data_IF_515776932706
#
_entry.id   IF_515776932706
#
_cell.length_a   1.000
_cell.length_b   1.000
_cell.length_c   1.000
_cell.angle_alpha   90.00
_cell.angle_beta   90.00
_cell.angle_gamma   90.00
#
_symmetry.space_group_name_H-M   'P 1'
#
loop_
_entity.id
_entity.type
_entity.pdbx_description
1 polymer ?
#
# COMPACT_ATOMS: atom_id res chain seq x y z
N UNK A 1 -6.47 -13.55 -0.51
CA UNK A 1 -7.03 -12.38 -1.46
C UNK A 1 -8.55 -11.90 -1.17
N UNK A 2 -9.11 -13.32 -0.99
CA UNK A 2 -10.98 -12.72 -0.62
C UNK A 2 -10.84 -11.52 0.40
N UNK A 3 -10.21 -12.49 1.71
CA UNK A 3 -10.55 -11.16 2.74
C UNK A 3 -10.07 -10.01 2.10
N UNK A 4 -8.65 -9.88 1.99
CA UNK A 4 -8.19 -8.32 1.46
C UNK A 4 -9.30 -7.41 0.64
N UNK A 5 -9.94 -8.01 -0.16
CA UNK A 5 -10.83 -7.97 -0.96
C UNK A 5 -12.23 -7.24 -0.44
N UNK A 6 -12.61 -8.09 0.49
CA UNK A 6 -13.74 -7.80 1.49
C UNK A 6 -13.92 -6.72 2.23
N UNK A 7 -12.31 -6.48 2.75
CA UNK A 7 -11.50 -5.70 3.91
C UNK A 7 -11.89 -4.65 2.98
N UNK A 8 -11.14 -4.17 1.69
CA UNK A 8 -10.86 -2.88 1.35
C UNK A 8 -12.86 -2.99 0.66
N UNK A 9 -13.90 -3.12 0.52
CA UNK A 9 -14.68 -2.86 -0.20
C UNK A 9 -15.71 -1.90 1.17
N UNK A 10 -15.42 -2.45 2.40
CA UNK A 10 -15.92 -1.67 3.59
C UNK A 10 -14.68 -0.33 4.00
N UNK A 11 -13.33 -0.39 3.46
CA UNK A 11 -13.17 0.54 3.49
C UNK A 11 -13.39 1.90 3.24
N UNK A 12 -12.49 3.01 3.78
CA UNK A 12 -13.29 4.45 3.46
C UNK A 12 -12.74 4.44 2.11
N UNK A 13 -11.35 3.96 1.32
CA UNK A 13 -10.93 4.11 0.32
C UNK A 13 -11.86 3.62 -0.99
N UNK A 14 -12.60 2.48 -0.74
CA UNK A 14 -12.98 1.66 -1.81
C UNK A 14 -14.17 2.46 -2.97
N UNK A 15 -14.13 3.43 -2.46
CA UNK A 15 -15.55 4.74 -3.31
C UNK A 15 -14.65 5.08 -4.14
N UNK A 16 -13.03 5.71 -4.02
CA UNK A 16 -12.31 6.52 -4.66
C UNK A 16 -10.94 5.95 -5.44
N UNK A 17 -10.82 4.74 -4.81
CA UNK A 17 -9.20 4.19 -4.80
C UNK A 17 -9.45 2.97 -5.05
N UNK A 18 -8.53 2.33 -6.33
CA UNK A 18 -8.88 0.80 -6.61
C UNK A 18 -7.40 0.06 -5.87
N UNK A 19 -7.30 -1.10 -5.91
CA UNK A 19 -6.02 -1.71 -5.53
C UNK A 19 -4.89 -1.05 -5.74
N UNK A 20 -4.74 -0.87 -6.96
CA UNK A 20 -3.58 -0.41 -8.11
C UNK A 20 -2.85 0.96 -7.32
N UNK A 21 -4.02 2.11 -7.03
CA UNK A 21 -4.41 3.35 -6.87
C UNK A 21 -3.19 3.15 -5.81
N UNK A 22 -3.73 2.11 -4.50
CA UNK A 22 -3.18 1.95 -3.36
C UNK A 22 -1.66 1.22 -3.60
N UNK A 23 -1.72 0.07 -3.99
CA UNK A 23 -0.03 -0.53 -4.15
C UNK A 23 0.68 -0.87 -5.38
N UNK A 24 0.48 -0.05 -6.99
CA UNK A 24 1.92 -0.02 -8.01
C UNK A 24 1.66 1.74 -7.91
N UNK A 25 3.12 2.14 -8.47
CA UNK A 25 3.39 3.28 -8.57
C UNK A 25 2.73 3.72 -9.93
N UNK A 26 2.12 5.04 -9.42
CA UNK A 26 1.24 5.66 -11.03
C UNK A 26 2.09 6.41 -12.04
N UNK A 27 3.67 6.37 -12.26
CA UNK A 27 3.99 6.31 -13.51
C UNK A 27 4.10 4.80 -14.60
N UNK A 28 4.08 5.29 -15.44
CA UNK A 28 4.01 4.37 -16.73
C UNK A 28 5.02 3.48 -16.42
N UNK A 29 6.65 3.44 -16.51
CA UNK A 29 7.38 2.35 -16.78
C UNK A 29 7.46 1.94 -15.22
N UNK A 30 7.51 2.68 -13.95
CA UNK A 30 7.30 1.96 -12.77
C UNK A 30 6.17 0.76 -12.15
N UNK A 31 4.85 1.55 -13.10
CA UNK A 31 3.81 0.81 -12.64
C UNK A 31 4.18 -0.67 -13.23
N UNK A 32 4.45 -1.04 -14.83
CA UNK A 32 4.68 -2.35 -15.51
C UNK A 32 5.66 -3.01 -14.37
N UNK A 33 7.02 -2.31 -14.41
CA UNK A 33 7.84 -2.97 -13.59
C UNK A 33 7.29 -3.64 -12.14
N UNK A 34 6.29 -3.13 -11.40
CA UNK A 34 5.83 -3.09 -10.54
C UNK A 34 5.03 -4.84 -10.62
N UNK A 35 4.07 -4.41 -11.61
CA UNK A 35 3.05 -5.36 -11.97
C UNK A 35 3.66 -6.70 -11.92
N UNK A 36 4.62 -6.77 -13.21
CA UNK A 36 5.27 -8.05 -13.66
C UNK A 36 6.03 -8.56 -12.19
N UNK A 37 6.61 -8.00 -11.44
CA UNK A 37 7.25 -8.50 -10.36
C UNK A 37 6.29 -9.14 -9.32
N UNK A 38 5.11 -8.36 -8.86
CA UNK A 38 3.92 -8.77 -8.22
C UNK A 38 3.49 -10.00 -8.68
N UNK A 39 2.81 -10.24 -9.73
CA UNK A 39 2.18 -10.66 -10.74
C UNK A 39 3.28 -12.00 -10.93
N UNK A 40 4.27 -12.23 -10.88
CA UNK A 40 5.40 -13.30 -10.83
C UNK A 40 5.15 -13.97 -9.20
N UNK A 41 5.50 -12.80 -8.57
CA UNK A 41 5.98 -13.56 -6.87
C UNK A 41 4.48 -14.31 -6.53
N UNK A 42 3.35 -13.28 -6.71
CA UNK A 42 2.22 -13.78 -6.58
C UNK A 42 1.41 -15.50 -7.16
N UNK A 43 1.82 -15.78 -8.66
CA UNK A 43 1.48 -16.89 -9.59
C UNK A 43 1.98 -17.63 -8.92
N UNK A 44 3.67 -17.60 -8.37
CA UNK A 44 4.16 -18.53 -7.85
C UNK A 44 3.88 -19.11 -6.36
N UNK A 45 3.73 -18.03 -5.96
CA UNK A 45 3.09 -18.13 -4.30
C UNK A 45 1.37 -18.91 -4.16
N UNK A 46 1.02 -18.62 -4.95
CA UNK A 46 -0.67 -19.32 -5.15
C UNK A 46 -0.20 -20.21 -5.95
N UNK A 47 0.55 -21.06 -6.60
CA UNK A 47 0.53 -22.18 -7.20
C UNK A 47 1.01 -23.03 -6.55
N UNK A 48 2.21 -22.48 -5.71
CA UNK A 48 2.71 -23.38 -4.94
C UNK A 48 2.76 -23.60 -3.14
N UNK A 49 2.11 -22.75 -2.77
CA UNK A 49 1.14 -22.00 -1.87
C UNK A 49 2.62 -22.07 -0.86
N UNK A 50 3.44 -21.23 -1.22
CA UNK A 50 4.58 -21.24 -0.69
C UNK A 50 4.86 -19.85 -0.02
N UNK A 51 3.66 -19.52 1.00
CA UNK A 51 3.81 -17.77 1.28
C UNK A 51 3.99 -18.13 2.72
N UNK A 52 3.96 -16.68 3.29
CA UNK A 52 3.67 -16.88 4.55
C UNK A 52 2.29 -16.32 4.95
N UNK A 53 2.06 -17.17 6.56
CA UNK A 53 0.73 -16.71 7.00
C UNK A 53 0.89 -15.88 8.44
N UNK A 54 0.16 -14.72 8.42
CA UNK A 54 -1.04 -14.37 7.50
C UNK A 54 -0.45 -13.32 6.57
N UNK A 55 -0.97 -13.07 5.25
CA UNK A 55 0.10 -12.35 4.38
C UNK A 55 0.50 -11.11 4.78
N UNK A 56 1.60 -10.90 4.57
CA UNK A 56 2.42 -9.42 4.62
C UNK A 56 3.04 -8.99 3.66
N UNK A 57 3.10 -7.30 3.57
CA UNK A 57 3.31 -6.79 2.50
C UNK A 57 5.01 -6.50 2.25
N UNK A 58 5.33 -6.95 1.43
CA UNK A 58 6.93 -6.62 1.43
C UNK A 58 7.27 -5.50 1.58
N UNK A 59 8.36 -5.27 1.64
CA UNK A 59 9.12 -3.41 2.60
C UNK A 59 8.89 -3.12 1.60
N UNK A 60 9.25 -3.18 -0.18
CA UNK A 60 9.39 -2.24 -1.61
C UNK A 60 7.23 -1.87 -1.86
N UNK A 61 6.92 -2.47 -1.33
CA UNK A 61 5.46 -2.47 -1.64
C UNK A 61 5.14 -1.45 -0.75
N UNK A 62 5.18 -1.52 0.53
CA UNK A 62 5.13 -0.49 1.66
C UNK A 62 5.64 0.94 1.16
N UNK A 63 7.02 1.08 0.32
CA UNK A 63 7.47 2.08 0.36
C UNK A 63 6.98 2.43 -0.78
N UNK A 64 6.47 1.81 -1.78
CA UNK A 64 5.29 2.37 -2.67
C UNK A 64 4.02 2.86 -2.40
N UNK A 65 2.81 2.22 -1.12
CA UNK A 65 1.89 2.25 -0.63
C UNK A 65 1.62 3.45 0.09
N UNK A 66 3.16 4.14 0.91
CA UNK A 66 2.90 5.55 1.58
C UNK A 66 3.86 6.60 0.27
N UNK A 67 4.22 6.11 -0.56
CA UNK A 67 4.31 7.68 -2.16
C UNK A 67 2.84 7.80 -2.43
N UNK A 68 1.97 6.69 -2.58
CA UNK A 68 0.73 7.12 -2.89
C UNK A 68 -0.42 7.68 -1.97
N UNK A 69 -0.34 7.75 -0.67
CA UNK A 69 -0.78 7.82 0.14
C UNK A 69 -0.41 9.36 -0.17
N UNK A 70 0.82 9.80 0.03
CA UNK A 70 1.22 11.13 -0.04
C UNK A 70 1.28 11.53 -1.82
N UNK A 71 0.88 11.09 -3.06
CA UNK A 71 0.56 11.12 -4.20
C UNK A 71 -0.58 11.88 -4.09
N UNK A 72 -2.05 11.77 -3.17
CA UNK A 72 -3.61 12.08 -3.18
C UNK A 72 -3.00 12.61 -2.14
N UNK A 73 -2.66 12.80 -0.97
CA UNK A 73 -2.66 13.47 0.28
C UNK A 73 -1.72 14.57 0.46
N UNK A 74 -0.58 14.95 -0.26
CA UNK A 74 0.66 15.39 -0.10
C UNK A 74 0.12 16.76 0.45
N UNK A 75 -0.50 17.45 -0.27
CA UNK A 75 -1.37 19.21 -0.47
C UNK A 75 -1.75 18.89 0.79
N UNK A 76 -2.28 18.14 1.16
CA UNK A 76 -2.91 18.66 2.46
C UNK A 76 -1.93 17.94 4.00
N UNK A 77 -0.93 17.38 3.56
CA UNK A 77 -0.21 16.95 4.87
C UNK A 77 1.36 17.49 4.28
N UNK A 78 1.69 19.03 3.47
CA UNK A 78 2.52 19.30 3.23
C UNK A 78 3.74 19.62 4.54
N UNK A 79 2.69 20.53 5.53
CA UNK A 79 3.33 21.25 6.72
C UNK A 79 3.39 20.06 7.83
N UNK A 80 3.01 18.51 7.30
CA UNK A 80 3.07 17.97 9.33
C UNK A 80 3.38 16.37 8.29
N UNK A 81 3.74 16.53 7.51
CA UNK A 81 4.24 15.30 6.93
C UNK A 81 6.27 14.69 7.21
N UNK A 82 6.75 15.52 8.07
CA UNK A 82 7.28 14.96 8.35
C UNK A 82 7.74 15.12 9.93
N UNK A 83 9.06 14.40 10.62
CA UNK A 83 9.06 13.94 12.02
C UNK A 83 9.60 16.11 12.64
N UNK A 84 8.99 15.89 14.03
CA UNK A 84 9.37 17.03 14.19
C UNK A 84 11.29 17.26 14.39
N UNK A 85 11.85 18.76 14.25
CA UNK A 85 13.54 18.66 14.17
C UNK A 85 13.65 17.74 13.41
N UNK A 86 13.06 17.16 12.19
CA UNK A 86 13.96 16.31 11.08
C UNK A 86 12.91 16.22 9.86
N UNK A 87 13.02 17.34 9.23
CA UNK A 87 12.15 17.88 7.85
C UNK A 87 12.84 16.69 7.00
N UNK A 88 13.86 15.96 6.70
CA UNK A 88 14.03 15.18 5.65
C UNK A 88 13.58 13.51 6.23
N UNK A 89 12.93 13.49 6.92
CA UNK A 89 12.38 11.87 7.89
C UNK A 89 10.76 11.95 7.24
N UNK A 90 10.25 11.63 7.07
CA UNK A 90 8.69 11.36 6.54
C UNK A 90 8.15 10.60 7.31
N UNK A 91 6.90 11.05 7.98
CA UNK A 91 6.41 10.36 8.93
C UNK A 91 5.67 9.23 8.24
N UNK A 92 5.57 8.05 8.96
CA UNK A 92 4.84 6.55 7.95
C UNK A 92 3.32 6.58 7.97
N UNK A 93 2.40 6.55 7.30
CA UNK A 93 0.87 7.03 7.55
C UNK A 93 0.03 5.84 8.10
N UNK A 94 0.83 4.81 8.07
CA UNK A 94 -0.08 3.43 8.29
C UNK A 94 0.06 2.88 9.17
N UNK A 95 1.21 3.30 10.51
CA UNK A 95 1.17 2.69 11.45
C UNK A 95 0.08 3.43 12.69
N UNK A 96 -0.71 4.68 12.51
CA UNK A 96 -1.45 5.55 12.80
C UNK A 96 -2.79 5.56 11.82
N UNK A 97 -2.76 5.25 10.63
CA UNK A 97 -3.98 5.10 10.13
C UNK A 97 -4.34 3.64 9.24
N UNK A 98 -4.34 2.82 10.50
CA UNK A 98 -4.22 1.06 10.08
C UNK A 98 -5.76 0.93 9.59
N UNK A 99 -6.60 1.82 9.53
CA UNK A 99 -7.91 1.27 8.90
C UNK A 99 -8.31 1.68 7.77
N UNK A 100 -7.30 1.91 7.45
CA UNK A 100 -7.39 2.20 5.29
C UNK A 100 -7.32 1.10 4.69
N UNK A 101 -6.17 0.24 5.34
CA UNK A 101 -6.31 -0.81 4.45
C UNK A 101 -7.22 -1.77 4.27
N UNK A 102 -6.95 -2.92 4.50
CA UNK A 102 -8.26 -4.40 4.53
C UNK A 102 -8.23 -5.48 5.27
N UNK A 103 -7.22 -4.90 6.12
CA UNK A 103 -6.93 -6.21 7.73
C UNK A 103 -7.38 -5.66 8.49
N UNK A 104 -7.88 -6.68 9.54
CA UNK A 104 -8.28 -6.28 11.16
C UNK A 104 -7.34 -5.78 11.75
N UNK A 105 -7.66 -4.79 12.46
CA UNK A 105 -6.95 -3.80 13.14
C UNK A 105 -6.50 -5.16 14.39
N UNK A 106 -5.50 -5.13 14.38
CA UNK A 106 -4.41 -5.95 15.58
C UNK A 106 -3.33 -4.83 16.08
#
# INVERSE_FOLDING_TARGET
MREQYDGWQKASHHAVATCNDCHIPHRFIPKYLAKLKNGFWHSKGFTFQDFHEPIRIHPENRLTLQKNCLYCHGELVSEIATYPGDNRRMLDCIPCHRNVGHGPTQ
#
